data_IF_635765472678
#
_entry.id   IF_635765472678
#
_cell.length_a   1.000
_cell.length_b   1.000
_cell.length_c   1.000
_cell.angle_alpha   90.00
_cell.angle_beta   90.00
_cell.angle_gamma   90.00
#
_symmetry.space_group_name_H-M   'P 1'
#
loop_
_entity.id
_entity.type
_entity.pdbx_description
1 polymer ?
#
# COMPACT_ATOMS: atom_id res chain seq x y z
N UNK A 1 -23.07 -36.61 22.03
CA UNK A 1 -23.39 -36.42 20.39
C UNK A 1 -21.85 -36.47 19.89
N UNK A 2 -20.66 -37.70 20.36
CA UNK A 2 -19.74 -37.94 20.34
C UNK A 2 -18.73 -37.70 19.11
N UNK A 3 -17.83 -36.59 18.91
CA UNK A 3 -17.30 -36.48 17.77
C UNK A 3 -15.49 -37.34 17.54
N UNK A 4 -15.56 -37.94 17.05
CA UNK A 4 -14.20 -39.23 16.41
C UNK A 4 -13.43 -37.63 16.14
N UNK A 5 -11.96 -38.20 16.88
CA UNK A 5 -10.73 -37.34 16.34
C UNK A 5 -10.05 -38.25 15.15
N UNK A 6 -10.06 -38.71 14.01
CA UNK A 6 -9.21 -39.24 13.34
C UNK A 6 -7.65 -38.84 13.52
N UNK A 7 -6.77 -39.25 13.69
CA UNK A 7 -5.69 -39.03 14.03
C UNK A 7 -4.98 -39.54 12.50
N UNK A 8 -4.26 -39.03 11.69
CA UNK A 8 -3.19 -38.83 10.26
C UNK A 8 -1.80 -39.24 10.85
N UNK A 9 -1.19 -40.22 10.78
CA UNK A 9 0.18 -40.70 11.16
C UNK A 9 0.88 -40.49 9.81
N UNK A 10 1.71 -39.60 9.57
CA UNK A 10 1.90 -39.33 8.11
C UNK A 10 3.97 -40.38 8.42
N UNK A 11 3.82 -40.97 7.75
CA UNK A 11 5.33 -41.97 7.66
C UNK A 11 6.43 -41.18 6.54
N UNK A 12 7.42 -40.60 7.69
CA UNK A 12 8.80 -39.86 6.87
C UNK A 12 9.87 -41.13 6.52
N UNK A 13 8.99 -41.25 5.21
CA UNK A 13 10.25 -42.27 4.04
C UNK A 13 11.67 -41.53 3.90
N UNK A 14 12.74 -41.93 4.43
CA UNK A 14 14.02 -41.38 4.38
C UNK A 14 15.13 -42.13 3.04
N UNK A 15 15.28 -41.37 1.68
CA UNK A 15 15.29 -41.80 0.72
C UNK A 15 17.04 -41.25 0.82
N UNK A 16 18.00 -42.26 0.13
CA UNK A 16 18.98 -41.80 0.53
C UNK A 16 20.24 -40.73 -0.69
N UNK A 17 21.00 -39.54 -0.10
CA UNK A 17 21.80 -38.89 -0.36
C UNK A 17 22.24 -39.29 -1.77
N UNK A 18 22.28 -38.40 -2.67
CA UNK A 18 22.87 -38.51 -4.13
C UNK A 18 23.91 -36.90 -4.33
N UNK A 19 24.76 -37.15 -4.21
CA UNK A 19 25.68 -36.13 -4.48
C UNK A 19 25.33 -35.45 -5.49
N UNK A 20 25.01 -34.32 -6.19
CA UNK A 20 25.09 -33.78 -7.60
C UNK A 20 25.18 -32.41 -7.73
N UNK A 21 26.43 -32.40 -8.65
CA UNK A 21 26.88 -31.14 -8.69
C UNK A 21 26.47 -30.09 -9.16
N UNK A 22 26.93 -28.72 -7.96
CA UNK A 22 26.55 -27.12 -8.32
C UNK A 22 26.89 -26.96 -9.82
N UNK A 23 25.48 -27.56 -10.14
CA UNK A 23 24.54 -26.36 -11.29
C UNK A 23 24.58 -24.87 -10.81
N UNK A 24 25.18 -23.63 -11.30
CA UNK A 24 25.27 -22.49 -11.29
C UNK A 24 23.64 -22.21 -10.96
N UNK A 25 22.96 -21.77 -9.80
CA UNK A 25 21.76 -21.60 -9.61
C UNK A 25 21.39 -19.88 -9.83
N UNK A 26 20.80 -20.11 -12.04
CA UNK A 26 20.78 -18.79 -12.16
C UNK A 26 19.48 -18.22 -11.34
N UNK A 27 19.89 -17.54 -10.60
CA UNK A 27 18.78 -16.32 -9.94
C UNK A 27 17.29 -16.25 -10.38
N UNK A 28 16.31 -17.07 -10.58
CA UNK A 28 15.25 -16.45 -11.55
C UNK A 28 15.36 -15.14 -11.23
N UNK A 29 14.71 -14.35 -12.36
CA UNK A 29 14.59 -12.68 -11.88
C UNK A 29 13.00 -12.47 -10.62
N UNK A 30 13.49 -12.32 -9.68
CA UNK A 30 12.22 -11.81 -8.98
C UNK A 30 11.48 -10.93 -9.76
N UNK A 31 10.12 -11.79 -9.37
CA UNK A 31 8.99 -10.92 -10.15
C UNK A 31 8.62 -9.53 -9.60
N UNK A 32 8.59 -8.67 -10.61
CA UNK A 32 8.56 -6.93 -10.18
C UNK A 32 7.05 -7.33 -9.12
N UNK A 33 7.45 -6.43 -7.73
CA UNK A 33 6.36 -6.33 -6.67
C UNK A 33 5.27 -6.01 -7.38
N UNK A 34 4.12 -6.34 -6.57
CA UNK A 34 2.89 -6.57 -7.31
C UNK A 34 2.52 -4.51 -7.14
N UNK A 35 1.99 -4.19 -7.96
CA UNK A 35 1.68 -2.65 -7.40
C UNK A 35 0.42 -2.47 -6.72
N UNK A 36 0.56 -1.49 -5.29
CA UNK A 36 -0.46 -1.67 -4.33
C UNK A 36 -1.57 -1.29 -4.68
N UNK A 37 -2.39 -2.12 -4.14
CA UNK A 37 -4.19 -2.21 -4.37
C UNK A 37 -4.89 -1.02 -3.86
N UNK A 38 -5.42 -0.53 -4.49
CA UNK A 38 -6.00 1.24 -4.21
C UNK A 38 -7.25 0.48 -3.04
N UNK A 39 -7.05 0.86 -2.10
CA UNK A 39 -8.60 0.57 -1.14
C UNK A 39 -10.02 0.58 -1.55
N UNK A 40 -9.85 2.06 -2.10
CA UNK A 40 -11.42 2.38 -2.85
C UNK A 40 -11.92 1.43 -4.17
N UNK A 41 -10.79 0.60 -4.70
CA UNK A 41 -11.27 -0.04 -5.64
C UNK A 41 -12.03 -1.97 -4.93
N UNK A 42 -11.14 -1.86 -4.12
CA UNK A 42 -11.69 -3.48 -3.27
C UNK A 42 -12.97 -2.96 -2.28
N UNK A 43 -13.13 -1.91 -1.90
CA UNK A 43 -14.80 -2.05 -1.14
C UNK A 43 -15.32 -1.11 -1.51
N UNK A 44 -15.75 -0.36 -3.02
CA UNK A 44 -16.58 0.13 -3.47
C UNK A 44 -17.49 -0.96 -3.79
N UNK A 45 -17.89 -1.59 -5.01
CA UNK A 45 -18.81 -2.81 -4.47
C UNK A 45 -19.38 -3.50 -3.41
N UNK A 46 -18.67 -3.48 -2.54
CA UNK A 46 -19.11 -4.36 -1.52
C UNK A 46 -19.90 -2.93 -0.74
N UNK A 47 -19.48 -1.72 -0.44
CA UNK A 47 -20.15 -0.28 0.24
C UNK A 47 -21.42 -0.18 -0.53
N UNK A 48 -21.01 -0.28 -1.89
CA UNK A 48 -22.62 0.09 -2.99
C UNK A 48 -23.46 -0.95 -2.40
N UNK A 49 -23.15 -2.30 -2.33
CA UNK A 49 -24.17 -3.46 -2.37
C UNK A 49 -24.91 -3.10 -0.64
N UNK A 50 -23.76 -2.57 0.63
CA UNK A 50 -24.86 -2.54 1.42
C UNK A 50 -25.62 -0.90 1.80
N UNK A 51 -25.16 -0.40 1.18
CA UNK A 51 -25.85 0.77 0.72
C UNK A 51 -27.04 0.59 0.16
N UNK A 52 -27.08 -0.06 -0.82
CA UNK A 52 -28.46 -0.33 -1.57
C UNK A 52 -29.51 -1.40 -0.90
N UNK A 53 -28.68 -2.44 0.22
CA UNK A 53 -29.65 -3.57 0.76
C UNK A 53 -29.87 -2.12 1.95
N UNK A 54 -29.04 -1.45 2.64
CA UNK A 54 -29.86 -0.66 3.74
C UNK A 54 -30.83 -0.01 2.98
N UNK A 55 -30.77 0.41 2.37
CA UNK A 55 -31.69 1.70 1.31
C UNK A 55 -33.18 0.56 1.18
N UNK A 56 -33.08 -0.10 1.05
CA UNK A 56 -34.16 -1.45 0.38
C UNK A 56 -34.47 -2.16 1.72
N UNK A 57 -34.36 -1.95 2.81
CA UNK A 57 -34.84 -2.41 4.20
C UNK A 57 -36.29 -1.63 4.69
N UNK A 58 -37.20 -2.32 4.40
CA UNK A 58 -38.86 -2.00 4.72
C UNK A 58 -38.85 -2.38 6.40
N UNK A 59 -38.19 -1.51 7.37
CA UNK A 59 -38.61 -1.92 8.97
C UNK A 59 -40.41 -1.69 8.99
N UNK A 60 -40.08 -1.30 8.31
CA UNK A 60 -42.03 -1.07 8.83
C UNK A 60 -42.98 -2.33 8.68
N UNK A 61 -42.29 -3.01 7.77
CA UNK A 61 -42.93 -4.60 8.00
C UNK A 61 -42.14 -5.99 8.72
N UNK A 62 -41.44 -5.59 9.76
CA UNK A 62 -40.78 -6.05 10.73
C UNK A 62 -41.40 -6.53 12.09
N UNK A 63 -41.90 -7.65 12.59
CA UNK A 63 -42.05 -7.72 13.96
C UNK A 63 -42.02 -6.18 14.44
N UNK A 64 -43.25 -5.95 15.04
CA UNK A 64 -42.79 -4.89 16.13
C UNK A 64 -42.42 -5.19 17.20
N UNK A 65 -41.58 -4.22 17.88
CA UNK A 65 -40.71 -4.31 19.28
C UNK A 65 -39.39 -3.30 19.29
N UNK A 66 -39.07 -3.25 20.51
CA UNK A 66 -37.60 -1.92 20.75
C UNK A 66 -36.57 -2.89 19.57
N UNK A 67 -36.39 -4.20 18.94
CA UNK A 67 -35.78 -5.15 17.62
C UNK A 67 -35.90 -3.94 16.60
N UNK A 68 -36.56 -3.62 16.28
CA UNK A 68 -37.17 -3.08 15.06
C UNK A 68 -36.63 -1.56 14.85
N UNK A 69 -36.99 -1.04 15.75
CA UNK A 69 -36.94 0.12 16.28
C UNK A 69 -35.32 0.77 16.39
N UNK A 70 -34.30 0.02 16.58
CA UNK A 70 -33.06 -0.12 16.76
C UNK A 70 -32.34 -0.70 15.48
N UNK A 71 -32.96 -1.13 14.94
CA UNK A 71 -32.43 -1.97 13.67
C UNK A 71 -32.67 -0.64 12.83
N UNK A 72 -33.53 -0.07 12.77
CA UNK A 72 -33.77 1.22 11.81
C UNK A 72 -33.24 1.72 12.30
N UNK A 73 -32.72 2.52 13.53
CA UNK A 73 -31.76 3.60 13.46
C UNK A 73 -30.37 3.28 13.43
N UNK A 74 -30.11 1.92 13.70
CA UNK A 74 -28.62 1.69 13.15
C UNK A 74 -28.33 1.77 11.71
N UNK A 75 -28.95 1.24 11.12
CA UNK A 75 -29.23 0.83 9.63
C UNK A 75 -29.26 2.75 9.02
N UNK A 76 -30.08 3.64 9.36
CA UNK A 76 -29.88 5.04 9.12
C UNK A 76 -28.84 5.65 9.44
N UNK A 77 -28.12 5.40 10.84
CA UNK A 77 -26.96 5.84 11.30
C UNK A 77 -25.63 5.23 10.44
N UNK A 78 -25.56 4.40 10.01
CA UNK A 78 -24.70 3.49 9.07
C UNK A 78 -24.73 4.40 7.82
N UNK A 79 -26.39 4.66 7.16
CA UNK A 79 -26.05 5.09 5.78
C UNK A 79 -25.32 6.72 5.86
N UNK A 80 -26.01 7.17 6.96
CA UNK A 80 -25.51 8.93 7.10
C UNK A 80 -24.08 8.72 7.28
N UNK A 81 -23.34 7.67 8.12
CA UNK A 81 -22.18 7.58 8.39
C UNK A 81 -21.03 7.24 6.95
N UNK A 82 -21.82 6.23 6.11
CA UNK A 82 -21.18 5.44 4.91
C UNK A 82 -20.82 6.89 4.06
N UNK A 83 -22.03 7.80 4.14
CA UNK A 83 -22.15 9.35 3.20
C UNK A 83 -21.14 10.74 3.82
N UNK A 84 -21.00 10.34 4.99
CA UNK A 84 -19.97 11.89 5.70
C UNK A 84 -18.57 11.34 5.86
N UNK A 85 -18.47 10.44 6.68
CA UNK A 85 -17.28 10.00 7.23
C UNK A 85 -16.49 8.92 7.10
N UNK A 86 -16.87 8.00 6.12
CA UNK A 86 -16.46 6.87 4.96
C UNK A 86 -15.47 7.83 4.14
N UNK A 87 -16.34 8.57 3.01
CA UNK A 87 -15.53 8.51 1.54
C UNK A 87 -13.95 9.78 2.14
N UNK A 88 -13.99 10.63 3.04
CA UNK A 88 -12.88 11.02 3.19
C UNK A 88 -11.33 10.40 3.69
N UNK A 89 -11.88 8.99 4.65
CA UNK A 89 -10.79 8.11 4.88
C UNK A 89 -10.48 7.39 3.54
N UNK A 90 -11.82 6.57 2.58
CA UNK A 90 -10.84 6.18 1.86
C UNK A 90 -10.03 7.47 1.15
N UNK A 91 -10.16 8.31 0.52
CA UNK A 91 -9.41 9.62 -0.24
C UNK A 91 -8.33 9.35 0.13
N UNK A 92 -8.15 9.86 2.01
CA UNK A 92 -6.92 9.22 2.23
C UNK A 92 -6.14 8.07 2.03
N UNK A 93 -6.46 6.95 2.44
CA UNK A 93 -6.02 5.56 2.10
C UNK A 93 -5.51 5.71 0.15
N UNK A 94 -6.66 6.38 -0.08
CA UNK A 94 -6.27 6.19 -2.13
C UNK A 94 -4.76 6.85 -2.16
N UNK A 95 -4.75 8.55 -1.22
CA UNK A 95 -3.96 9.07 -1.80
C UNK A 95 -2.58 8.23 -1.73
N UNK A 96 -2.00 7.49 -0.39
CA UNK A 96 -1.08 6.86 -0.60
C UNK A 96 -1.41 5.34 -0.03
N UNK A 97 -1.17 4.87 -1.52
CA UNK A 97 -1.82 3.01 -1.32
C UNK A 97 -0.39 2.43 -1.21
N UNK A 98 -0.87 1.66 -0.24
CA UNK A 98 0.56 0.77 0.55
C UNK A 98 1.22 1.62 1.48
N UNK A 99 1.14 2.66 2.31
CA UNK A 99 1.20 3.12 3.28
C UNK A 99 0.20 2.85 4.39
N UNK A 100 0.94 1.34 5.18
CA UNK A 100 -0.04 1.09 6.06
C UNK A 100 -0.61 2.04 7.41
N UNK A 101 -0.07 3.02 7.61
CA UNK A 101 -0.04 3.72 8.77
C UNK A 101 -1.31 5.11 8.34
N UNK A 102 -1.66 5.24 6.27
CA UNK A 102 -2.32 6.17 5.77
C UNK A 102 -3.94 5.16 5.48
N UNK A 103 -4.27 4.04 5.62
CA UNK A 103 -5.20 2.71 5.88
C UNK A 103 -5.41 2.50 7.27
N UNK A 104 -5.05 2.59 8.18
CA UNK A 104 -5.62 2.22 10.08
C UNK A 104 -6.88 2.58 9.88
N UNK A 105 -6.49 3.95 9.87
CA UNK A 105 -8.24 4.77 10.51
C UNK A 105 -8.99 4.47 9.34
N UNK A 106 -9.23 4.37 7.88
CA UNK A 106 -10.07 3.60 6.92
C UNK A 106 -10.26 1.88 7.95
N UNK A 107 -9.68 1.27 8.08
CA UNK A 107 -9.43 -0.33 8.61
C UNK A 107 -10.61 -0.03 9.98
N UNK A 108 -10.04 0.63 10.76
CA UNK A 108 -10.89 0.50 12.03
C UNK A 108 -12.56 1.31 11.66
N UNK A 109 -12.83 1.93 11.27
CA UNK A 109 -13.80 2.89 10.81
C UNK A 109 -14.89 1.66 9.90
N UNK A 110 -14.30 0.55 9.33
CA UNK A 110 -14.88 -0.87 8.28
C UNK A 110 -15.35 -1.31 9.62
N UNK A 111 -14.20 -1.66 10.66
CA UNK A 111 -14.75 -2.88 11.37
C UNK A 111 -15.90 -2.57 12.46
N UNK A 112 -15.84 -0.89 12.61
CA UNK A 112 -17.65 -0.28 13.32
C UNK A 112 -18.15 -0.41 13.29
N UNK A 113 -18.64 -0.37 11.14
CA UNK A 113 -19.65 -0.32 10.40
C UNK A 113 -19.76 -1.80 9.93
N UNK A 114 -18.92 -2.63 10.19
CA UNK A 114 -18.81 -4.68 10.27
C UNK A 114 -19.79 -4.65 11.51
N UNK A 115 -19.45 -4.10 12.28
CA UNK A 115 -20.04 -4.68 13.63
C UNK A 115 -21.63 -4.13 14.10
N UNK A 116 -21.61 -2.54 13.38
CA UNK A 116 -23.25 -1.95 12.94
C UNK A 116 -23.95 -3.03 11.95
N UNK A 117 -23.20 -3.41 11.04
CA UNK A 117 -24.26 -4.23 10.37
C UNK A 117 -24.66 -5.86 10.65
N UNK A 118 -23.85 -6.21 11.60
CA UNK A 118 -24.28 -7.66 12.71
C UNK A 118 -25.07 -7.60 13.12
N UNK A 119 -25.01 -6.19 14.01
CA UNK A 119 -26.46 -6.16 14.54
C UNK A 119 -27.40 -5.77 14.39
N UNK A 120 -27.56 -5.15 13.26
CA UNK A 120 -28.36 -4.96 11.89
C UNK A 120 -29.35 -6.46 11.32
N UNK A 121 -28.02 -7.56 11.04
CA UNK A 121 -28.67 -8.45 10.51
C UNK A 121 -28.91 -9.75 11.60
N UNK A 122 -28.39 -9.89 13.10
CA UNK A 122 -29.33 -9.96 14.36
C UNK A 122 -30.81 -10.07 14.34
N UNK A 123 -30.71 -8.54 14.37
CA UNK A 123 -32.02 -8.05 14.94
C UNK A 123 -32.97 -8.44 13.51
N UNK A 124 -32.77 -8.34 12.05
CA UNK A 124 -33.41 -8.76 11.28
C UNK A 124 -33.82 -10.50 11.26
N UNK A 125 -32.93 -11.20 11.82
CA UNK A 125 -33.25 -12.59 11.91
C UNK A 125 -34.19 -12.87 12.99
N UNK A 126 -34.99 -11.88 13.91
CA UNK A 126 -35.50 -12.49 14.77
C UNK A 126 -36.78 -11.53 14.50
N UNK A 127 -36.94 -10.55 13.66
CA UNK A 127 -37.90 -9.78 12.80
C UNK A 127 -38.21 -9.48 11.91
N UNK A 128 -37.53 -9.53 10.89
CA UNK A 128 -37.40 -9.23 9.34
C UNK A 128 -38.06 -10.29 8.72
N UNK A 129 -39.00 -10.45 7.50
CA UNK A 129 -39.07 -11.28 6.50
C UNK A 129 -37.89 -11.99 6.06
N UNK A 130 -37.94 -13.32 5.63
CA UNK A 130 -36.89 -13.87 4.73
C UNK A 130 -36.10 -13.37 3.89
N UNK A 131 -36.80 -12.61 2.88
CA UNK A 131 -35.99 -11.97 1.44
C UNK A 131 -34.90 -11.04 2.28
N UNK A 132 -35.84 -10.22 3.04
CA UNK A 132 -34.37 -9.30 3.89
C UNK A 132 -33.54 -9.89 4.61
N UNK A 133 -33.61 -10.86 5.36
CA UNK A 133 -32.76 -11.50 5.89
C UNK A 133 -31.19 -11.95 4.85
N UNK A 134 -31.96 -12.82 3.82
CA UNK A 134 -31.08 -13.40 2.72
C UNK A 134 -30.05 -12.09 1.76
N UNK A 135 -30.67 -11.08 1.66
CA UNK A 135 -30.19 -9.80 1.61
C UNK A 135 -29.11 -9.29 2.21
N UNK A 136 -29.41 -8.96 3.63
CA UNK A 136 -28.45 -8.88 4.55
C UNK A 136 -27.49 -9.24 4.89
N UNK A 137 -27.55 -10.63 4.76
CA UNK A 137 -26.49 -11.76 4.61
C UNK A 137 -25.52 -11.90 3.78
N UNK A 138 -26.19 -11.52 2.55
CA UNK A 138 -25.27 -11.72 1.46
C UNK A 138 -24.61 -9.92 1.35
N UNK A 139 -25.22 -9.00 2.22
CA UNK A 139 -24.68 -7.67 1.86
C UNK A 139 -23.11 -8.13 3.26
N UNK A 140 -24.17 -8.47 4.32
CA UNK A 140 -23.00 -8.55 5.21
C UNK A 140 -21.54 -9.45 4.81
N UNK A 141 -21.52 -10.66 4.21
CA UNK A 141 -21.07 -11.38 3.26
C UNK A 141 -19.75 -10.93 2.56
N UNK A 142 -20.82 -10.25 1.59
CA UNK A 142 -19.68 -9.30 0.66
C UNK A 142 -19.01 -7.76 0.86
N UNK A 143 -19.74 -7.70 1.95
CA UNK A 143 -18.64 -6.44 3.41
C UNK A 143 -17.80 -7.22 3.54
N UNK A 144 -17.93 -8.36 4.35
CA UNK A 144 -16.59 -8.75 4.98
C UNK A 144 -15.53 -9.69 4.51
N UNK A 145 -15.83 -10.00 3.34
CA UNK A 145 -15.17 -10.28 2.22
C UNK A 145 -14.49 -9.07 2.00
N UNK A 146 -14.34 -7.95 1.44
CA UNK A 146 -13.94 -6.97 1.22
C UNK A 146 -13.09 -6.59 2.39
N UNK A 147 -13.39 -6.29 2.95
CA UNK A 147 -12.64 -5.79 4.71
C UNK A 147 -11.35 -6.92 4.58
N UNK A 148 -11.42 -8.35 4.64
CA UNK A 148 -10.37 -8.74 4.80
C UNK A 148 -9.61 -8.69 3.56
N UNK A 149 -10.20 -8.90 2.25
CA UNK A 149 -8.91 -8.51 1.16
C UNK A 149 -8.61 -7.15 1.22
N UNK A 150 -8.54 -6.14 2.44
CA UNK A 150 -8.04 -5.03 2.53
C UNK A 150 -6.97 -5.20 3.58
N UNK A 151 -7.20 -6.06 4.68
CA UNK A 151 -6.11 -6.24 5.41
C UNK A 151 -5.08 -7.20 4.93
N UNK A 152 -5.61 -8.19 4.01
CA UNK A 152 -4.15 -8.60 3.19
C UNK A 152 -3.56 -7.77 2.54
N UNK A 153 -4.34 -7.40 1.51
CA UNK A 153 -3.53 -6.52 1.14
C UNK A 153 -2.50 -5.33 1.60
N UNK A 154 -3.03 -4.90 3.39
CA UNK A 154 -2.43 -3.99 3.91
C UNK A 154 -1.16 -4.76 4.86
N UNK A 155 -1.34 -6.39 4.78
CA UNK A 155 -0.02 -7.56 5.58
C UNK A 155 1.11 -6.95 4.55
N UNK A 156 0.53 -7.68 3.37
CA UNK A 156 1.54 -7.62 1.82
C UNK A 156 2.46 -6.47 2.28
N UNK A 157 1.87 -5.33 2.29
CA UNK A 157 2.43 -4.12 1.80
C UNK A 157 3.34 -3.57 3.12
N UNK A 158 2.84 -4.39 4.54
CA UNK A 158 3.81 -4.36 5.66
C UNK A 158 4.90 -5.01 5.26
N UNK A 159 4.76 -6.40 4.64
CA UNK A 159 6.09 -7.22 5.00
C UNK A 159 7.09 -6.78 3.37
N UNK A 160 6.45 -6.41 2.51
CA UNK A 160 7.04 -5.38 1.87
C UNK A 160 7.77 -4.50 1.80
N UNK A 161 7.29 -3.43 2.65
CA UNK A 161 8.13 -2.04 3.36
C UNK A 161 9.51 -2.97 4.39
N UNK A 162 9.13 -4.17 5.49
CA UNK A 162 9.79 -4.51 5.86
C UNK A 162 11.15 -5.04 4.97
N UNK A 163 11.08 -5.73 4.18
CA UNK A 163 11.83 -6.60 3.38
C UNK A 163 12.84 -5.13 2.53
N UNK A 164 12.26 -4.43 2.54
CA UNK A 164 12.94 -3.21 1.56
C UNK A 164 13.85 -2.20 2.88
N UNK A 165 13.32 -2.22 3.80
CA UNK A 165 14.02 -1.64 5.42
C UNK A 165 15.08 -2.43 5.33
N UNK A 166 15.00 -4.18 5.41
CA UNK A 166 16.31 -4.83 5.53
C UNK A 166 17.30 -4.81 4.44
N UNK A 167 16.77 -4.80 2.71
CA UNK A 167 17.40 -5.02 2.09
C UNK A 167 18.26 -3.64 2.25
N UNK A 168 18.13 -2.47 2.23
CA UNK A 168 18.76 -0.95 2.56
C UNK A 168 19.46 -1.24 3.83
N UNK A 169 19.18 -1.65 4.81
CA UNK A 169 20.25 -2.12 6.16
C UNK A 169 21.49 -2.96 5.33
N UNK A 170 21.45 -3.37 5.13
CA UNK A 170 22.31 -4.54 4.19
C UNK A 170 23.18 -3.71 3.49
N UNK A 171 22.20 -3.25 2.63
CA UNK A 171 23.41 -2.40 1.32
C UNK A 171 24.16 -1.33 2.10
N UNK A 172 23.74 -0.92 2.99
CA UNK A 172 24.41 0.24 3.51
C UNK A 172 25.65 -0.71 4.48
N UNK A 173 25.54 -1.59 4.85
CA UNK A 173 26.51 -2.40 5.81
C UNK A 173 27.74 -2.68 4.55
N UNK A 174 27.31 -3.25 3.68
CA UNK A 174 28.07 -3.71 2.78
C UNK A 174 28.95 -2.45 2.09
N UNK A 175 28.28 -1.38 1.85
CA UNK A 175 29.10 0.24 1.55
C UNK A 175 30.32 0.47 2.60
N UNK A 176 29.94 0.21 3.87
CA UNK A 176 30.56 0.35 5.12
C UNK A 176 31.93 -0.21 4.97
N UNK A 177 31.58 -1.52 5.47
CA UNK A 177 32.70 -2.82 5.12
C UNK A 177 33.57 -2.42 3.66
N UNK A 178 32.61 -1.95 2.84
CA UNK A 178 33.59 -1.79 1.12
C UNK A 178 34.76 -0.55 1.25
N UNK A 179 34.40 0.25 1.81
CA UNK A 179 34.89 1.56 2.49
C UNK A 179 35.80 1.38 3.36
N UNK A 180 35.64 0.99 4.27
CA UNK A 180 36.80 0.20 5.00
C UNK A 180 37.87 -0.78 4.87
N UNK A 181 37.65 -1.71 3.78
CA UNK A 181 38.12 -2.05 3.00
C UNK A 181 39.31 -0.92 2.06
N UNK A 182 38.67 -0.62 1.57
CA UNK A 182 39.58 0.65 0.14
C UNK A 182 40.14 2.17 1.28
N UNK A 183 40.01 2.32 2.31
CA UNK A 183 40.90 2.66 3.28
C UNK A 183 42.08 2.09 3.95
N UNK A 184 42.11 0.64 4.34
CA UNK A 184 43.23 -0.01 4.55
C UNK A 184 44.00 -0.39 3.08
N UNK A 185 43.46 -0.44 2.08
CA UNK A 185 44.41 -1.21 1.17
C UNK A 185 45.69 0.06 1.15
N UNK A 186 46.83 -0.66 0.91
CA UNK A 186 47.87 0.15 0.74
C UNK A 186 47.81 1.08 -0.52
N UNK A 187 48.42 2.43 -0.09
CA UNK A 187 48.60 3.44 -1.25
C UNK A 187 49.03 2.55 -3.13
N UNK A 188 48.41 2.75 -3.43
CA UNK A 188 48.56 2.13 -5.49
C UNK A 188 50.20 2.85 -5.32
N UNK A 189 51.30 1.81 -5.24
CA UNK A 189 52.93 2.16 -5.73
C UNK A 189 53.06 3.20 -6.85
N UNK A 190 53.63 3.97 -6.40
CA UNK A 190 54.18 5.20 -7.53
C UNK A 190 54.36 4.46 -8.90
N UNK A 191 53.15 4.32 -9.83
CA UNK A 191 53.81 4.32 -11.06
C UNK A 191 55.26 4.75 -11.13
N UNK A 192 55.49 3.96 -12.30
CA UNK A 192 57.56 4.37 -12.53
C UNK A 192 57.12 5.12 -13.59
N UNK A 193 57.16 6.52 -13.48
CA UNK A 193 57.33 7.58 -14.42
C UNK A 193 58.55 7.40 -16.01
N UNK A 194 57.31 6.76 -16.89
CA UNK A 194 58.13 6.40 -18.11
C UNK A 194 58.42 8.05 -18.47
N UNK A 195 59.95 8.30 -18.90
CA UNK A 195 59.88 9.71 -19.21
C UNK A 195 59.37 9.68 -20.70
N UNK A 196 59.18 11.17 -20.74
CA UNK A 196 58.26 11.08 -22.09
C UNK A 196 59.14 10.97 -23.27
N UNK A 197 58.59 10.16 -24.54
CA UNK A 197 59.08 10.01 -25.05
C UNK A 197 59.43 11.11 -26.41
N UNK A 198 60.19 11.67 -26.61
CA UNK A 198 60.32 12.99 -27.18
C UNK A 198 59.70 13.43 -28.66
N UNK A 199 59.16 14.18 -28.28
CA UNK A 199 57.89 14.34 -29.40
C UNK A 199 58.19 14.49 -30.80
N UNK A 200 58.14 13.90 -31.69
CA UNK A 200 58.58 14.23 -32.86
C UNK A 200 58.12 15.90 -33.51
N UNK A 201 58.94 16.48 -34.07
CA UNK A 201 58.52 18.26 -34.46
C UNK A 201 57.58 17.73 -35.86
N UNK A 202 56.20 18.24 -35.35
CA UNK A 202 55.36 18.40 -36.18
C UNK A 202 55.47 20.01 -36.87
N UNK A 203 55.77 19.39 -38.52
CA UNK A 203 55.94 20.98 -39.24
C UNK A 203 54.63 21.49 -39.33
N UNK A 204 55.09 23.15 -39.29
CA UNK A 204 54.22 24.20 -38.79
C UNK A 204 53.05 24.50 -40.23
N UNK A 205 51.87 24.10 -40.40
CA UNK A 205 50.98 24.60 -41.21
C UNK A 205 50.25 25.92 -40.95
N UNK A 206 50.80 26.82 -41.74
CA UNK A 206 49.94 28.09 -41.37
C UNK A 206 48.45 28.18 -41.36
N UNK A 207 47.85 29.35 -40.82
CA UNK A 207 46.84 29.87 -40.63
C UNK A 207 45.58 29.85 -41.48
N UNK A 208 44.00 29.47 -41.55
CA UNK A 208 43.21 29.70 -42.39
C UNK A 208 41.98 30.90 -41.73
N UNK A 209 41.99 31.54 -41.50
CA UNK A 209 40.89 32.72 -41.60
C UNK A 209 39.42 32.10 -40.98
N UNK A 210 39.53 32.96 -39.61
CA UNK A 210 37.64 32.94 -39.05
C UNK A 210 36.29 33.18 -40.31
N UNK A 211 35.35 33.14 -40.00
CA UNK A 211 34.34 33.76 -39.70
C UNK A 211 34.02 33.51 -38.88
N UNK A 212 33.47 34.48 -37.61
CA UNK A 212 32.59 35.17 -37.29
C UNK A 212 30.82 34.59 -37.19
N UNK A 213 30.19 33.88 -36.29
CA UNK A 213 28.92 34.13 -36.36
C UNK A 213 28.13 34.37 -34.43
N UNK A 214 27.82 34.65 -34.39
CA UNK A 214 26.84 35.56 -33.35
C UNK A 214 26.41 34.71 -32.24
N UNK A 215 25.84 35.72 -31.03
CA UNK A 215 25.45 35.07 -29.81
C UNK A 215 24.37 34.90 -29.72
N UNK A 216 23.51 33.98 -29.27
CA UNK A 216 22.22 34.03 -29.36
C UNK A 216 21.90 34.28 -27.46
N UNK A 217 21.29 34.85 -27.30
CA UNK A 217 20.56 35.29 -25.79
C UNK A 217 19.88 34.04 -25.63
N UNK A 218 20.07 33.47 -23.98
CA UNK A 218 19.65 32.98 -23.40
C UNK A 218 18.76 33.43 -22.20
N UNK A 219 17.69 33.94 -22.24
CA UNK A 219 16.49 34.53 -21.51
C UNK A 219 16.56 33.91 -19.80
N UNK A 220 17.02 34.14 -18.65
CA UNK A 220 17.21 33.49 -17.46
C UNK A 220 15.19 34.45 -16.77
N UNK A 221 14.38 33.34 -16.59
CA UNK A 221 13.59 33.72 -16.14
C UNK A 221 13.27 33.27 -14.57
N UNK A 222 13.27 34.05 -14.03
CA UNK A 222 13.52 34.23 -12.70
C UNK A 222 12.08 33.56 -11.91
N UNK A 223 12.24 32.89 -10.82
CA UNK A 223 10.73 33.07 -9.63
C UNK A 223 10.44 33.84 -8.72
N UNK A 224 8.98 34.56 -9.26
CA UNK A 224 8.50 34.95 -8.43
C UNK A 224 7.91 34.75 -6.84
N UNK A 225 8.07 35.36 -5.50
CA UNK A 225 6.86 35.44 -5.05
C UNK A 225 6.64 34.43 -4.16
N UNK A 226 6.89 34.51 -3.16
CA UNK A 226 6.27 33.64 -1.77
C UNK A 226 5.12 34.77 -1.47
N UNK A 227 3.60 34.61 -1.08
CA UNK A 227 2.69 35.40 -1.07
C UNK A 227 2.15 34.44 0.62
N UNK A 228 2.38 34.92 1.40
CA UNK A 228 2.35 34.39 2.92
C UNK A 228 -0.04 35.01 2.81
N UNK A 229 -0.38 34.42 3.25
CA UNK A 229 -1.75 35.17 3.44
C UNK A 229 -2.03 34.70 4.82
N UNK A 230 -2.08 36.12 5.74
CA UNK A 230 -2.36 35.57 7.03
C UNK A 230 -3.63 34.97 7.60
N UNK A 231 -2.76 33.46 8.67
CA UNK A 231 -3.62 33.03 9.31
C UNK A 231 -5.01 33.95 10.10
N UNK A 232 -6.14 33.76 9.86
CA UNK A 232 -7.54 34.11 10.94
C UNK A 232 -7.75 32.81 12.07
N UNK A 233 -7.58 33.68 13.47
CA UNK A 233 -7.84 32.96 14.73
C UNK A 233 -9.09 32.58 14.89
N UNK A 234 -9.64 31.70 15.14
CA UNK A 234 -11.24 31.40 15.41
C UNK A 234 -11.00 32.04 16.98
N UNK A 235 -12.08 32.93 16.94
CA UNK A 235 -12.83 33.81 18.74
C UNK A 235 -13.70 32.57 19.15
N UNK A 236 -12.98 32.39 20.40
CA UNK A 236 -13.79 31.85 21.64
C UNK A 236 -15.18 32.30 21.81
N UNK A 237 -16.22 32.11 21.84
CA UNK A 237 -17.41 32.58 22.66
C UNK A 237 -17.49 32.05 24.01
N UNK A 238 -17.63 33.36 25.00
CA UNK A 238 -18.01 32.86 26.30
C UNK A 238 -19.28 32.57 26.58
#
# INVERSE_FOLDING_TARGET
MVISHAALISTLTFGPLLLHGQAGSTAAPSAPPAAPVVPSTLLHPALTLVESTLNSLKTDKWKRGSVREEAGQNAQTMLADMKSNLPPLIKDADAAPGVVSKSIPLVKHLDALYDVMLRIEEAARVAAPNDQIDQLEAALKKFGSARNDLYDSLQQSAAGQEKHVSDLQATIKAQEEAAREAKAAPPPAPVPCTPPKPAAKKKRTTPAKNPQAAPATGTQTAPAGNTQTPQAQPKTPQ
#
